data_IF_933122197232
#
_entry.id   IF_933122197232
#
_cell.length_a   1.000
_cell.length_b   1.000
_cell.length_c   1.000
_cell.angle_alpha   90.00
_cell.angle_beta   90.00
_cell.angle_gamma   90.00
#
_symmetry.space_group_name_H-M   'P 1'
#
loop_
_entity.id
_entity.type
_entity.pdbx_description
1 polymer ?
#
# COMPACT_ATOMS: atom_id res chain seq x y z
N UNK A 1 19.03 -22.89 -22.75
CA UNK A 1 18.70 -23.49 -21.35
C UNK A 1 20.10 -22.65 -20.81
N UNK A 2 19.78 -21.17 -20.21
CA UNK A 2 20.28 -20.52 -19.60
C UNK A 2 20.09 -20.46 -18.40
N UNK A 3 21.55 -20.95 -18.00
CA UNK A 3 21.27 -20.89 -16.04
C UNK A 3 21.00 -19.68 -15.18
N UNK A 4 19.87 -19.50 -14.50
CA UNK A 4 19.76 -18.29 -14.03
C UNK A 4 20.05 -18.09 -12.79
N UNK A 5 21.58 -17.99 -12.53
CA UNK A 5 21.71 -17.05 -12.05
C UNK A 5 20.99 -16.90 -10.35
N UNK A 6 20.59 -17.59 -9.34
CA UNK A 6 20.15 -16.92 -8.00
C UNK A 6 20.91 -15.92 -7.34
N UNK A 7 20.78 -14.81 -7.50
CA UNK A 7 21.51 -14.40 -6.35
C UNK A 7 20.67 -13.82 -5.35
N UNK A 8 21.05 -14.82 -4.74
CA UNK A 8 20.27 -14.99 -2.88
C UNK A 8 21.89 -14.17 -1.87
N UNK A 9 22.08 -12.48 -2.59
CA UNK A 9 22.46 -11.76 -1.81
C UNK A 9 21.79 -10.01 -0.96
N UNK A 10 21.20 -10.45 -0.35
CA UNK A 10 20.64 -9.52 0.16
C UNK A 10 20.91 -9.78 1.47
N UNK A 11 21.31 -9.28 2.45
CA UNK A 11 21.23 -9.33 3.75
C UNK A 11 19.94 -7.99 3.90
N UNK A 12 19.31 -8.46 4.96
CA UNK A 12 18.29 -7.30 5.74
C UNK A 12 18.32 -7.72 7.27
N UNK A 13 19.46 -7.44 7.69
CA UNK A 13 19.88 -7.01 9.54
C UNK A 13 17.98 -6.67 9.19
N UNK A 14 17.36 -7.56 10.35
CA UNK A 14 15.69 -6.93 10.50
C UNK A 14 15.97 -6.77 12.42
N UNK A 15 16.94 -5.68 13.05
CA UNK A 15 16.72 -5.03 13.79
C UNK A 15 16.07 -3.37 13.66
N UNK A 16 15.00 -3.34 13.71
CA UNK A 16 13.65 -2.10 13.99
C UNK A 16 13.25 -2.33 15.31
N UNK A 17 14.49 -1.67 16.05
CA UNK A 17 14.01 -1.53 17.50
C UNK A 17 13.97 0.44 17.72
N UNK A 18 12.71 0.71 17.72
CA UNK A 18 12.59 1.85 18.31
C UNK A 18 11.55 2.69 18.15
N UNK A 19 10.28 2.60 19.28
CA UNK A 19 9.28 3.96 19.77
C UNK A 19 8.79 4.64 18.59
N UNK A 20 7.92 3.65 18.17
CA UNK A 20 6.65 4.57 17.32
C UNK A 20 5.50 4.83 18.72
N UNK A 21 5.09 5.41 18.86
CA UNK A 21 4.06 5.87 20.01
C UNK A 21 2.87 4.99 19.48
N UNK A 22 1.76 4.36 20.23
CA UNK A 22 0.88 3.48 19.64
C UNK A 22 0.03 4.47 18.24
N UNK A 23 0.11 5.76 18.71
CA UNK A 23 -0.40 6.15 17.79
C UNK A 23 0.06 6.42 15.79
N UNK A 24 1.12 6.23 16.04
CA UNK A 24 2.04 6.36 15.20
C UNK A 24 2.36 4.69 14.33
N UNK A 25 2.11 3.47 15.08
CA UNK A 25 2.01 1.94 15.07
C UNK A 25 0.67 2.11 14.24
N UNK A 26 -0.29 2.88 14.96
CA UNK A 26 -1.85 3.07 14.00
C UNK A 26 -1.97 3.48 12.58
N UNK A 27 -1.52 4.44 12.48
CA UNK A 27 -1.31 5.71 11.43
C UNK A 27 -0.59 4.91 10.68
N UNK A 28 0.76 4.35 10.80
CA UNK A 28 1.54 3.46 9.73
C UNK A 28 0.62 2.58 9.27
N UNK A 29 -0.22 1.28 10.04
CA UNK A 29 -0.63 -0.02 9.93
C UNK A 29 -2.50 0.59 9.03
N UNK A 30 -2.67 1.52 8.89
CA UNK A 30 -3.31 2.43 8.30
C UNK A 30 -3.12 2.48 6.97
N UNK A 31 -1.97 3.29 6.93
CA UNK A 31 -1.48 3.88 5.23
C UNK A 31 -0.87 2.61 4.64
N UNK A 32 0.08 1.25 5.29
CA UNK A 32 -0.18 0.32 4.72
C UNK A 32 -1.00 -0.54 3.94
N UNK A 33 -2.67 -0.54 5.15
CA UNK A 33 -3.46 -1.32 4.69
C UNK A 33 -4.60 -0.41 3.54
N UNK A 34 -3.76 0.66 3.24
CA UNK A 34 -4.48 1.55 2.34
C UNK A 34 -3.59 1.71 0.90
N UNK A 35 -2.45 1.23 1.05
CA UNK A 35 -1.71 0.66 -0.22
C UNK A 35 -2.35 -0.17 -0.81
N UNK A 36 -2.16 -1.52 -0.04
CA UNK A 36 -2.39 -2.49 -0.54
C UNK A 36 -4.14 -2.35 -0.98
N UNK A 37 -5.33 -1.87 -0.79
CA UNK A 37 -6.26 -1.39 -1.19
C UNK A 37 -5.91 -0.80 -2.42
N UNK A 38 -5.16 0.00 -2.55
CA UNK A 38 -4.54 0.32 -3.91
C UNK A 38 -4.66 -0.21 -4.80
N UNK A 39 -3.52 -0.97 -4.74
CA UNK A 39 -2.72 -2.45 -5.32
C UNK A 39 -4.22 -3.19 -6.14
N UNK A 40 -5.18 -3.72 -4.77
CA UNK A 40 -6.56 -4.18 -5.53
C UNK A 40 -6.73 -3.65 -6.36
N UNK A 41 -7.82 -2.07 -6.32
CA UNK A 41 -8.35 -1.33 -6.80
C UNK A 41 -7.65 -1.24 -7.99
N UNK A 42 -6.06 -1.23 -8.27
CA UNK A 42 -5.75 -1.27 -9.51
C UNK A 42 -6.06 -2.38 -10.58
N UNK A 43 -5.54 -3.63 -9.99
CA UNK A 43 -6.12 -5.27 -10.25
C UNK A 43 -7.34 -4.77 -11.07
N UNK A 44 -7.96 -4.75 -10.20
CA UNK A 44 -9.77 -4.37 -10.54
C UNK A 44 -10.16 -3.66 -11.95
N UNK A 45 -9.84 -2.54 -11.67
CA UNK A 45 -9.92 -1.79 -12.70
C UNK A 45 -9.38 -2.22 -14.12
N UNK A 46 -8.12 -2.92 -14.11
CA UNK A 46 -7.63 -3.68 -15.20
C UNK A 46 -8.12 -4.96 -15.65
N UNK A 47 -8.95 -5.63 -15.01
CA UNK A 47 -9.26 -6.98 -15.09
C UNK A 47 -10.93 -6.47 -15.29
N UNK A 48 -12.04 -5.57 -14.87
CA UNK A 48 -12.96 -5.16 -15.34
C UNK A 48 -13.33 -3.84 -16.28
N UNK A 49 -12.69 -3.26 -16.20
CA UNK A 49 -12.36 -1.87 -17.31
C UNK A 49 -11.76 -1.91 -18.41
N UNK A 50 -11.03 -2.88 -18.66
CA UNK A 50 -9.98 -2.88 -19.23
C UNK A 50 -8.60 -1.44 -19.55
N UNK A 51 -8.73 -1.06 -18.51
CA UNK A 51 -7.79 0.27 -18.52
C UNK A 51 -6.63 -0.09 -17.28
N UNK A 52 -5.69 0.05 -17.55
CA UNK A 52 -4.20 0.00 -16.78
C UNK A 52 -3.97 1.65 -16.08
N UNK A 53 -3.94 1.59 -14.96
CA UNK A 53 -3.77 2.90 -14.23
C UNK A 53 -2.44 2.86 -13.96
N UNK A 54 -1.47 3.54 -13.83
CA UNK A 54 -0.17 3.86 -12.84
C UNK A 54 -0.55 3.93 -11.23
N UNK A 55 0.42 3.60 -10.38
CA UNK A 55 0.69 3.92 -9.09
C UNK A 55 -0.29 5.13 -8.77
N UNK A 56 0.04 6.22 -9.41
CA UNK A 56 0.14 7.65 -9.02
C UNK A 56 -1.35 8.04 -9.44
N UNK A 57 -1.98 7.82 -10.24
CA UNK A 57 -3.16 7.27 -10.92
C UNK A 57 -4.23 6.60 -10.05
N UNK A 58 -3.82 5.84 -9.71
CA UNK A 58 -4.46 4.42 -8.95
C UNK A 58 -4.77 5.46 -7.34
N UNK A 59 -3.77 6.05 -7.27
CA UNK A 59 -3.56 6.55 -5.72
C UNK A 59 -4.87 7.72 -6.06
N UNK A 60 -4.45 9.20 -6.87
CA UNK A 60 -5.48 9.84 -6.90
C UNK A 60 -7.17 9.22 -7.51
N UNK A 61 -7.32 8.50 -7.89
CA UNK A 61 -8.68 7.99 -8.18
C UNK A 61 -8.96 7.17 -6.86
N UNK A 62 -8.25 6.53 -6.17
CA UNK A 62 -8.71 5.92 -4.88
C UNK A 62 -8.45 7.07 -3.96
N UNK A 63 -7.97 8.51 -4.02
CA UNK A 63 -8.37 9.30 -2.73
C UNK A 63 -9.76 10.09 -3.16
N UNK A 64 -10.12 10.21 -4.43
CA UNK A 64 -11.28 11.20 -5.09
C UNK A 64 -12.57 10.25 -4.40
N UNK A 65 -12.77 8.82 -5.17
CA UNK A 65 -13.46 8.16 -4.36
C UNK A 65 -13.55 7.38 -3.03
N UNK A 66 -12.87 7.22 -2.32
CA UNK A 66 -12.79 6.21 -1.14
C UNK A 66 -12.21 7.13 -0.31
N UNK A 67 -11.58 9.02 -0.47
CA UNK A 67 -10.67 9.45 0.93
C UNK A 67 -11.80 9.65 1.66
N UNK A 68 -12.88 10.00 2.01
CA UNK A 68 -14.27 10.46 2.75
C UNK A 68 -15.13 9.22 3.19
N UNK A 69 -14.68 8.16 3.25
CA UNK A 69 -14.58 6.77 3.84
C UNK A 69 -13.76 6.63 5.32
N UNK A 70 -12.78 7.62 5.43
CA UNK A 70 -11.68 7.20 6.21
C UNK A 70 -12.03 8.52 6.96
N UNK A 71 -12.86 9.01 7.09
CA UNK A 71 -12.97 10.48 8.18
C UNK A 71 -12.17 9.70 9.82
N UNK A 72 -11.30 9.86 9.98
CA UNK A 72 -11.17 9.30 11.72
C UNK A 72 -12.13 9.57 12.73
N UNK A 73 -12.85 8.72 13.20
CA UNK A 73 -13.74 8.81 14.32
C UNK A 73 -13.35 9.65 15.48
N UNK A 74 -13.33 11.39 15.04
CA UNK A 74 -13.44 12.10 16.39
C UNK A 74 -14.80 12.65 16.42
N UNK A 75 -15.64 12.12 16.88
CA UNK A 75 -16.79 12.02 17.49
C UNK A 75 -16.42 13.11 18.77
N UNK A 76 -17.48 14.38 18.66
CA UNK A 76 -16.46 14.81 20.21
C UNK A 76 -16.73 14.89 21.25
#
# INVERSE_FOLDING_TARGET
MALFQGWVSMGMNRHCAEGTTGAQSVFRARMEAQCKQIDQYRLRVMRGECRYLSKDQAALEWIDRYADTFVPCNHK
#
